data_IF_962180376350
#
_entry.id   IF_962180376350
#
_cell.length_a   1.000
_cell.length_b   1.000
_cell.length_c   1.000
_cell.angle_alpha   90.00
_cell.angle_beta   90.00
_cell.angle_gamma   90.00
#
_symmetry.space_group_name_H-M   'P 1'
#
loop_
_entity.id
_entity.type
_entity.pdbx_description
1 polymer ?
#
# COMPACT_ATOMS: atom_id res chain seq x y z
N UNK A 1 3.11 14.11 -0.13
CA UNK A 1 1.76 14.60 0.26
C UNK A 1 0.40 14.88 -0.95
N UNK A 2 1.18 15.47 -2.45
CA UNK A 2 -0.28 15.53 -3.50
C UNK A 2 -1.24 14.04 -3.61
N UNK A 3 -0.21 13.15 -3.69
CA UNK A 3 -1.01 11.53 -3.91
C UNK A 3 -2.03 11.18 -3.02
N UNK A 4 -2.10 11.15 -1.48
CA UNK A 4 -2.40 10.68 -0.25
C UNK A 4 -4.55 11.45 -0.52
N UNK A 5 -4.47 12.73 -1.12
CA UNK A 5 -5.76 13.52 -1.82
C UNK A 5 -6.65 12.30 -2.44
N UNK A 6 -6.11 11.41 -3.37
CA UNK A 6 -6.97 11.32 -4.49
C UNK A 6 -6.99 9.25 -4.38
N UNK A 7 -6.58 8.65 -3.64
CA UNK A 7 -6.13 7.62 -3.10
C UNK A 7 -7.56 7.18 -2.39
N UNK A 8 -7.93 8.17 -1.75
CA UNK A 8 -9.23 7.29 -0.88
C UNK A 8 -10.67 7.52 -1.46
N UNK A 9 -11.34 7.35 -1.01
CA UNK A 9 -12.78 7.41 -1.23
C UNK A 9 -13.12 8.47 -1.05
N UNK A 10 -13.31 8.66 0.41
CA UNK A 10 -13.59 10.39 0.84
C UNK A 10 -12.22 11.20 0.68
N UNK A 11 -12.04 12.40 1.17
CA UNK A 11 -11.07 13.40 1.17
C UNK A 11 -10.35 13.23 2.32
N UNK A 12 -11.05 12.57 3.42
CA UNK A 12 -10.54 12.72 4.52
C UNK A 12 -9.90 11.04 4.78
N UNK A 13 -10.05 10.15 3.97
CA UNK A 13 -9.28 9.06 3.91
C UNK A 13 -8.01 8.93 3.95
N UNK A 14 -6.77 8.15 4.61
CA UNK A 14 -5.34 8.66 4.85
C UNK A 14 -5.12 9.67 5.10
N UNK A 15 -5.99 10.62 5.75
CA UNK A 15 -5.23 11.99 6.43
C UNK A 15 -4.57 11.69 7.53
N UNK A 16 -5.16 11.10 8.38
CA UNK A 16 -4.97 10.66 9.58
C UNK A 16 -4.01 9.38 9.64
N UNK A 17 -3.18 10.11 10.76
CA UNK A 17 -1.88 8.53 11.22
C UNK A 17 -2.54 7.58 11.72
N UNK A 18 -3.10 6.77 11.25
CA UNK A 18 -3.35 5.66 11.86
C UNK A 18 -2.02 4.18 11.85
N UNK A 19 -2.77 2.83 12.71
CA UNK A 19 -2.44 1.92 12.29
C UNK A 19 -1.58 1.66 11.30
N UNK A 20 -2.42 1.55 10.42
CA UNK A 20 -2.07 0.96 8.53
C UNK A 20 -2.31 2.15 7.72
N UNK A 21 -1.26 2.92 7.73
CA UNK A 21 -1.31 4.02 6.84
C UNK A 21 -1.36 3.68 5.13
N UNK A 22 -1.57 4.36 4.29
CA UNK A 22 -1.24 4.18 2.69
C UNK A 22 0.51 3.87 2.61
N UNK A 23 0.93 4.52 2.96
CA UNK A 23 2.33 3.69 2.54
C UNK A 23 2.55 2.26 3.34
N UNK A 24 1.96 1.82 3.79
CA UNK A 24 1.90 0.61 4.56
C UNK A 24 1.23 -0.41 3.69
N UNK A 25 0.27 0.27 3.53
CA UNK A 25 -1.26 -0.36 2.86
C UNK A 25 -0.86 -0.86 1.04
N UNK A 26 -0.42 0.11 0.27
CA UNK A 26 -0.01 -0.16 -1.30
C UNK A 26 1.19 -1.52 -1.11
N UNK A 27 2.08 -1.30 -0.78
CA UNK A 27 3.16 -2.91 -0.84
C UNK A 27 2.64 -3.90 -0.09
N UNK A 28 1.94 -3.68 0.84
CA UNK A 28 1.30 -5.08 1.60
C UNK A 28 0.48 -5.93 0.16
N UNK A 29 -0.31 -4.55 -0.53
CA UNK A 29 -1.51 -5.06 -1.70
C UNK A 29 -0.60 -5.69 -2.99
N UNK A 30 0.71 -5.18 -3.10
CA UNK A 30 1.34 -5.29 -4.05
C UNK A 30 2.22 -6.83 -3.99
N UNK A 31 2.56 -7.44 -2.38
CA UNK A 31 3.34 -8.14 -1.87
C UNK A 31 2.95 -9.71 -2.81
N UNK A 32 1.91 -9.87 -3.53
CA UNK A 32 1.27 -11.00 -4.07
C UNK A 32 1.36 -12.10 -3.03
N UNK A 33 0.11 -12.00 -2.27
CA UNK A 33 -0.11 -12.71 -1.17
C UNK A 33 -0.10 -14.25 -1.46
N UNK A 34 0.20 -15.06 -0.32
CA UNK A 34 0.13 -16.46 -0.60
C UNK A 34 -0.37 -17.02 0.53
N UNK A 35 -0.32 -16.56 1.61
CA UNK A 35 -1.12 -16.91 2.60
C UNK A 35 -2.13 -15.92 3.53
N UNK A 36 -2.48 -16.29 4.91
CA UNK A 36 -3.93 -15.46 5.06
C UNK A 36 -3.59 -14.38 5.53
N UNK A 37 -4.28 -13.27 5.48
CA UNK A 37 -4.49 -12.24 5.65
C UNK A 37 -3.41 -11.24 7.11
N UNK A 38 -3.67 -12.16 8.06
CA UNK A 38 -2.58 -12.16 9.15
C UNK A 38 -1.69 -12.89 9.03
N UNK A 39 -1.24 -13.76 8.83
CA UNK A 39 0.20 -13.79 8.14
C UNK A 39 1.08 -13.38 7.51
N UNK A 40 0.51 -12.74 6.52
CA UNK A 40 1.22 -11.77 5.90
C UNK A 40 1.54 -10.61 5.79
N UNK A 41 0.40 -9.63 7.35
CA UNK A 41 0.80 -8.53 8.02
C UNK A 41 2.49 -8.97 8.57
N UNK A 42 1.82 -10.00 9.78
CA UNK A 42 2.74 -10.09 10.47
C UNK A 42 4.40 -10.11 9.94
N UNK A 43 4.28 -11.24 8.91
CA UNK A 43 5.90 -11.33 8.46
C UNK A 43 6.21 -9.49 7.46
N UNK A 44 5.07 -8.87 7.14
CA UNK A 44 5.11 -7.72 6.25
C UNK A 44 5.98 -6.85 7.23
N UNK A 45 5.48 -7.12 9.01
CA UNK A 45 5.92 -5.75 9.61
C UNK A 45 7.07 -6.42 9.86
N UNK A 46 7.66 -7.68 10.66
CA UNK A 46 8.79 -8.16 10.48
C UNK A 46 9.60 -7.92 9.87
N UNK A 47 9.20 -7.79 8.52
CA UNK A 47 10.41 -7.53 7.44
C UNK A 47 10.98 -6.00 7.88
N UNK A 48 9.70 -5.11 7.59
CA UNK A 48 10.37 -3.74 7.82
C UNK A 48 10.36 -3.30 8.85
N UNK A 49 10.59 -3.64 10.01
CA UNK A 49 10.18 -3.65 11.54
C UNK A 49 11.87 -3.57 12.21
N UNK A 50 12.60 -4.21 11.44
CA UNK A 50 14.38 -4.04 11.40
C UNK A 50 14.40 -5.01 13.38
N UNK A 51 13.33 -6.07 12.95
CA UNK A 51 13.44 -6.47 14.50
C UNK A 51 12.80 -5.74 16.20
N UNK A 52 12.39 -4.34 15.64
CA UNK A 52 11.88 -3.69 16.55
C UNK A 52 10.23 -3.91 16.46
N UNK A 53 9.51 -4.51 18.14
CA UNK A 53 8.19 -4.96 17.99
C UNK A 53 7.52 -3.75 17.41
N UNK A 54 6.84 -3.82 16.44
CA UNK A 54 5.72 -3.30 16.19
C UNK A 54 4.29 -3.28 16.59
N UNK A 55 3.66 -2.25 16.48
CA UNK A 55 1.84 -2.34 16.92
C UNK A 55 1.42 -3.61 15.79
N UNK A 56 1.25 -4.98 16.27
CA UNK A 56 0.05 -5.63 15.58
C UNK A 56 -1.29 -5.43 14.93
N UNK A 57 -0.97 -5.40 13.60
CA UNK A 57 -2.09 -5.04 13.02
C UNK A 57 -2.76 -5.82 12.01
N UNK A 58 -4.29 -6.09 13.01
CA UNK A 58 -5.54 -7.06 12.55
C UNK A 58 -5.77 -6.88 11.09
N UNK A 59 -5.85 -8.31 10.87
CA UNK A 59 -6.77 -8.60 9.41
C UNK A 59 -7.85 -7.74 9.02
N UNK A 60 -8.88 -7.52 10.31
CA UNK A 60 -9.80 -6.93 10.22
C UNK A 60 -9.41 -5.14 9.77
N UNK A 61 -8.26 -4.69 10.57
CA UNK A 61 -8.10 -3.28 10.59
C UNK A 61 -7.51 -3.46 8.76
N UNK A 62 -6.69 -4.00 8.41
CA UNK A 62 -6.22 -3.93 6.72
C UNK A 62 -7.73 -4.07 6.05
N UNK A 63 -8.73 -5.10 6.11
CA UNK A 63 -9.82 -5.04 5.59
C UNK A 63 -10.38 -3.65 5.35
N UNK A 64 -10.51 -2.76 6.38
CA UNK A 64 -11.21 -1.45 6.56
C UNK A 64 -10.72 -0.75 6.20
N UNK A 65 -9.17 -0.49 5.87
CA UNK A 65 -8.27 0.27 5.27
C UNK A 65 -8.68 -0.08 3.42
N UNK A 66 -8.26 -1.39 3.18
CA UNK A 66 -8.43 -1.56 1.72
C UNK A 66 -10.11 -1.12 1.38
N UNK A 67 -11.18 -1.43 2.13
CA UNK A 67 -12.28 -0.53 1.69
C UNK A 67 -12.12 0.69 1.46
N UNK A 68 -11.48 1.52 1.68
CA UNK A 68 -11.37 2.82 1.66
C UNK A 68 -10.21 3.47 0.41
N UNK A 69 -9.99 2.34 0.15
CA UNK A 69 -9.28 2.75 -1.31
C UNK A 69 -9.70 2.78 -2.80
N UNK A 70 -9.59 3.53 -3.58
CA UNK A 70 -10.08 3.50 -4.69
C UNK A 70 -9.32 2.98 -5.45
N UNK A 71 -10.32 1.89 -6.69
CA UNK A 71 -9.77 0.96 -7.11
C UNK A 71 -9.14 1.79 -8.64
N UNK A 72 -9.45 3.34 -9.16
CA UNK A 72 -8.91 4.28 -9.75
C UNK A 72 -7.34 4.50 -9.04
N UNK A 73 -6.98 4.18 -8.40
CA UNK A 73 -5.80 4.28 -7.46
C UNK A 73 -4.70 3.37 -8.14
N UNK A 74 -5.27 2.30 -8.84
CA UNK A 74 -4.58 1.12 -8.76
C UNK A 74 -4.10 1.51 -10.50
N UNK A 75 -5.06 2.12 -11.08
CA UNK A 75 -4.69 2.22 -12.52
C UNK A 75 -3.95 3.35 -12.89
N UNK A 76 -4.08 4.50 -12.15
CA UNK A 76 -3.19 5.72 -12.05
C UNK A 76 -1.65 4.75 -11.59
N UNK A 77 -1.77 4.56 -10.72
CA UNK A 77 -0.07 3.52 -10.15
C UNK A 77 0.35 2.92 -11.25
N UNK A 78 -0.57 2.00 -11.88
CA UNK A 78 0.23 1.05 -12.84
C UNK A 78 0.27 1.78 -14.09
N UNK A 79 -0.65 2.88 -14.68
CA UNK A 79 0.22 4.07 -16.16
C UNK A 79 1.00 4.27 -15.28
N UNK A 80 1.72 5.10 -14.11
CA UNK A 80 2.87 5.66 -13.17
C UNK A 80 3.81 4.74 -13.95
N UNK A 81 3.85 3.53 -13.35
CA UNK A 81 4.49 2.27 -13.01
C UNK A 81 5.19 2.21 -14.73
N UNK A 82 3.89 2.28 -15.54
CA UNK A 82 4.36 1.57 -17.31
C UNK A 82 5.21 3.26 -17.76
N UNK A 83 4.63 4.24 -17.84
CA UNK A 83 5.47 5.25 -18.40
C UNK A 83 7.23 5.13 -17.66
N UNK A 84 7.18 5.37 -16.16
CA UNK A 84 8.63 4.90 -15.57
C UNK A 84 9.03 4.03 -16.22
N UNK A 85 8.79 2.65 -16.47
CA UNK A 85 9.48 1.46 -17.09
C UNK A 85 9.65 2.16 -18.66
N UNK A 86 9.30 2.32 -19.48
CA UNK A 86 9.28 2.74 -20.54
C UNK A 86 10.18 3.95 -20.69
N UNK A 87 9.99 5.08 -19.76
CA UNK A 87 11.53 5.54 -20.35
C UNK A 87 12.91 5.06 -20.01
N UNK A 88 12.64 4.19 -18.50
CA UNK A 88 14.32 3.54 -18.13
C UNK A 88 14.72 2.67 -19.47
N UNK A 89 13.63 2.37 -20.17
CA UNK A 89 13.81 1.09 -21.31
C UNK A 89 14.38 1.97 -22.62
N UNK A 90 13.94 3.09 -22.65
CA UNK A 90 14.08 4.25 -23.57
C UNK A 90 15.71 4.52 -23.57
N UNK A 91 16.01 4.91 -22.08
CA UNK A 91 17.54 5.69 -21.53
C UNK A 91 18.83 4.63 -21.70
N UNK A 92 17.97 3.13 -21.93
CA UNK A 92 19.62 1.76 -22.20
C UNK A 92 19.51 1.63 -23.22
N UNK A 93 18.89 2.75 -24.24
CA UNK A 93 19.00 2.14 -25.98
C UNK A 93 20.08 2.71 -26.65
#
# INVERSE_FOLDING_TARGET
MALMRFAGKRRTDFTRKRSLPFEHLIPLMLNFRKSTPQDELDQFFETIGDGKPLPRITASAFCQARRKLKHESFIQLNEALLESAEKQMGQRR
#
